data_IF_610513175996
#
_entry.id   IF_610513175996
#
_cell.length_a   1.000
_cell.length_b   1.000
_cell.length_c   1.000
_cell.angle_alpha   90.00
_cell.angle_beta   90.00
_cell.angle_gamma   90.00
#
_symmetry.space_group_name_H-M   'P 1'
#
loop_
_entity.id
_entity.type
_entity.pdbx_description
1 polymer ?
#
# COMPACT_ATOMS: atom_id res chain seq x y z
N UNK A 1 -10.52 23.78 -4.44
CA UNK A 1 -10.85 21.86 -4.26
C UNK A 1 -10.51 21.66 -6.19
N UNK A 2 -9.54 20.80 -6.50
CA UNK A 2 -9.65 20.50 -7.44
C UNK A 2 -9.70 19.16 -7.63
N UNK A 3 -11.12 18.72 -8.12
CA UNK A 3 -11.45 17.20 -7.92
C UNK A 3 -10.44 16.84 -9.25
N UNK A 4 -9.58 16.02 -9.39
CA UNK A 4 -9.20 14.83 -9.94
C UNK A 4 -9.94 14.19 -10.29
N UNK A 5 -11.02 13.62 -11.18
CA UNK A 5 -11.93 13.09 -11.51
C UNK A 5 -11.17 11.27 -11.58
N UNK A 6 -11.65 10.55 -10.95
CA UNK A 6 -10.94 9.36 -11.37
C UNK A 6 -10.79 8.68 -12.39
N UNK A 7 -9.43 8.36 -12.83
CA UNK A 7 -9.11 7.94 -14.10
C UNK A 7 -10.15 6.34 -14.11
N UNK A 8 -11.41 6.32 -14.18
CA UNK A 8 -12.11 4.87 -14.24
C UNK A 8 -12.36 3.96 -15.52
N UNK A 9 -11.14 3.86 -15.81
CA UNK A 9 -10.84 2.27 -16.79
C UNK A 9 -11.76 0.71 -15.72
N UNK A 10 -12.97 0.74 -16.14
CA UNK A 10 -13.35 -0.50 -15.65
C UNK A 10 -12.64 -1.54 -14.75
N UNK A 11 -12.30 -0.80 -13.60
CA UNK A 11 -11.33 -1.65 -13.15
C UNK A 11 -10.91 -1.43 -11.36
N UNK A 12 -11.01 -2.48 -10.62
CA UNK A 12 -11.33 -2.43 -9.26
C UNK A 12 -10.03 -1.87 -8.66
N UNK A 13 -9.37 -1.16 -8.89
CA UNK A 13 -8.49 -0.41 -8.11
C UNK A 13 -7.55 1.17 -8.67
N UNK A 14 -8.02 2.43 -7.64
CA UNK A 14 -7.62 3.99 -7.94
C UNK A 14 -7.15 4.49 -6.62
N UNK A 15 -6.21 5.36 -6.58
CA UNK A 15 -5.50 6.46 -6.64
C UNK A 15 -6.11 7.45 -6.13
N UNK A 16 -7.16 8.29 -4.92
CA UNK A 16 -7.76 9.52 -5.17
C UNK A 16 -7.42 10.10 -4.08
N UNK A 17 -6.97 11.52 -4.30
CA UNK A 17 -6.69 12.61 -3.45
C UNK A 17 -6.88 13.75 -3.63
N UNK A 18 -7.38 14.58 -2.35
CA UNK A 18 -7.95 16.33 -2.35
C UNK A 18 -6.66 16.48 -1.52
N UNK A 19 -6.55 18.16 -2.09
CA UNK A 19 -5.33 18.76 -1.40
C UNK A 19 -5.43 19.86 -0.30
N UNK A 20 -4.74 19.99 0.67
CA UNK A 20 -5.16 21.09 1.80
C UNK A 20 -3.75 22.49 1.93
N UNK A 21 -4.04 23.24 1.19
CA UNK A 21 -2.54 24.24 0.89
C UNK A 21 -2.13 24.84 2.51
N UNK A 22 -3.27 25.00 3.02
CA UNK A 22 -2.79 25.83 4.64
C UNK A 22 -1.86 24.70 5.58
N UNK A 23 -2.41 23.32 5.25
CA UNK A 23 -1.59 22.63 5.81
C UNK A 23 -0.52 21.54 5.20
N UNK A 24 -0.09 21.89 4.31
CA UNK A 24 0.37 20.99 3.62
C UNK A 24 0.02 19.73 3.32
N UNK A 25 -0.87 18.96 3.71
CA UNK A 25 -1.67 17.72 3.88
C UNK A 25 -2.01 17.34 2.76
N UNK A 26 -2.08 15.69 2.40
CA UNK A 26 -3.23 15.35 1.21
C UNK A 26 -4.25 14.03 2.04
N UNK A 27 -5.11 14.57 1.47
CA UNK A 27 -6.12 13.28 1.72
C UNK A 27 -5.98 12.10 1.19
N UNK A 28 -5.58 10.90 1.09
CA UNK A 28 -5.68 9.76 0.47
C UNK A 28 -6.90 8.68 0.41
N UNK A 29 -7.49 8.59 -0.90
CA UNK A 29 -8.00 7.18 -0.81
C UNK A 29 -7.55 6.23 -1.66
N UNK A 30 -7.46 4.98 -0.94
CA UNK A 30 -7.40 3.87 -2.22
C UNK A 30 -8.45 3.07 -2.43
N UNK A 31 -8.87 3.01 -3.96
CA UNK A 31 -10.11 2.51 -3.61
C UNK A 31 -10.03 1.09 -4.43
N UNK A 32 -10.89 0.25 -3.88
CA UNK A 32 -10.94 -0.88 -4.26
C UNK A 32 -12.20 -1.77 -4.62
N UNK A 33 -12.35 -1.91 -6.12
CA UNK A 33 -14.17 -1.96 -6.21
C UNK A 33 -14.74 -0.72 -5.85
N UNK A 34 -15.96 -0.46 -5.38
CA UNK A 34 -16.70 0.15 -4.24
C UNK A 34 -16.03 0.52 -2.83
N UNK A 35 -15.16 -0.14 -2.12
CA UNK A 35 -14.45 0.35 -0.97
C UNK A 35 -13.39 1.14 -1.08
N UNK A 36 -13.24 2.01 -0.23
CA UNK A 36 -11.54 2.59 0.15
C UNK A 36 -11.37 2.07 1.21
N UNK A 37 -10.03 1.09 0.57
CA UNK A 37 -9.28 0.44 1.54
C UNK A 37 -8.67 1.56 2.78
N UNK A 38 -8.39 2.66 2.75
CA UNK A 38 -7.95 3.50 3.82
C UNK A 38 -9.09 4.02 4.41
N UNK A 39 -10.10 4.16 4.86
CA UNK A 39 -11.47 4.39 5.35
C UNK A 39 -11.04 3.68 7.11
N UNK A 40 -10.97 4.42 8.05
CA UNK A 40 -11.00 3.83 9.16
C UNK A 40 -11.77 4.15 10.09
N UNK A 41 -12.65 3.97 11.22
CA UNK A 41 -12.87 4.29 12.18
C UNK A 41 -12.26 4.84 13.33
N UNK A 42 -12.22 6.31 13.84
CA UNK A 42 -11.69 6.50 14.87
C UNK A 42 -12.53 7.53 16.00
N UNK A 43 -13.61 6.51 17.19
CA UNK A 43 -14.77 6.81 17.96
C UNK A 43 -15.94 6.48 17.13
N UNK A 44 -16.40 7.81 16.87
CA UNK A 44 -17.78 7.97 16.03
C UNK A 44 -17.99 8.27 14.78
N UNK A 45 -16.61 8.66 14.05
CA UNK A 45 -16.06 9.31 12.91
C UNK A 45 -15.32 8.20 12.19
N UNK A 46 -16.35 8.28 10.80
CA UNK A 46 -15.24 7.20 9.45
C UNK A 46 -14.53 9.04 8.81
N UNK A 47 -13.00 8.11 8.94
CA UNK A 47 -12.09 9.00 8.35
C UNK A 47 -11.28 8.19 7.40
N UNK A 48 -10.68 9.07 6.51
CA UNK A 48 -9.67 7.95 5.49
C UNK A 48 -7.64 9.22 5.85
N UNK A 49 -7.35 8.50 5.07
CA UNK A 49 -5.73 8.93 5.42
C UNK A 49 -5.56 10.45 5.09
N UNK A 50 -5.18 11.19 5.90
CA UNK A 50 -4.56 12.77 5.98
C UNK A 50 -3.46 13.12 6.34
N UNK A 51 -2.73 13.45 5.75
CA UNK A 51 -1.36 13.70 6.02
C UNK A 51 -0.65 14.28 5.31
N UNK A 52 0.73 15.07 5.21
CA UNK A 52 1.71 15.38 4.42
C UNK A 52 2.63 13.80 3.78
N UNK A 53 2.18 13.66 2.96
CA UNK A 53 2.35 12.22 2.08
C UNK A 53 3.75 12.31 1.40
N UNK A 54 4.83 13.16 1.56
CA UNK A 54 6.16 13.28 0.80
C UNK A 54 6.88 11.97 0.89
N UNK A 55 7.18 11.43 2.09
CA UNK A 55 7.96 10.40 1.94
C UNK A 55 7.05 9.12 1.10
N UNK A 56 5.53 8.79 1.09
CA UNK A 56 4.74 7.72 0.50
C UNK A 56 5.15 7.73 -0.62
N UNK A 57 4.98 9.26 -1.21
CA UNK A 57 5.21 9.77 -2.47
C UNK A 57 6.60 9.28 -3.16
N UNK A 58 7.91 9.67 -2.33
CA UNK A 58 9.37 9.30 -3.12
C UNK A 58 9.29 7.85 -2.71
N UNK A 59 8.36 6.74 -1.97
CA UNK A 59 8.56 5.40 -1.75
C UNK A 59 7.74 5.20 -3.27
N UNK A 60 7.03 5.67 -3.49
CA UNK A 60 5.98 4.93 -4.31
C UNK A 60 6.79 4.94 -5.54
N UNK A 61 7.45 6.33 -6.26
CA UNK A 61 8.09 6.37 -7.38
C UNK A 61 9.56 6.02 -7.37
N UNK A 62 10.23 5.51 -6.46
CA UNK A 62 11.28 4.74 -6.12
C UNK A 62 11.20 3.18 -6.24
N UNK A 63 10.00 2.50 -6.45
CA UNK A 63 9.49 1.79 -5.77
C UNK A 63 8.61 0.75 -7.04
N UNK A 64 7.81 1.50 -7.83
CA UNK A 64 6.94 1.02 -8.57
C UNK A 64 7.67 0.30 -9.57
N UNK A 65 8.13 -0.17 -10.32
CA UNK A 65 8.55 -1.21 -10.82
C UNK A 65 8.90 -2.16 -10.18
N UNK A 66 9.78 -2.10 -9.02
CA UNK A 66 10.00 -3.34 -8.36
C UNK A 66 8.45 -3.75 -8.10
N UNK A 67 7.70 -3.52 -7.24
CA UNK A 67 6.37 -3.54 -6.80
C UNK A 67 6.07 -4.88 -7.77
N UNK A 68 5.84 -3.94 -9.28
CA UNK A 68 5.26 -4.85 -10.71
C UNK A 68 6.03 -5.83 -11.01
N UNK A 69 7.08 -6.43 -10.51
CA UNK A 69 8.52 -7.04 -11.43
C UNK A 69 8.84 -8.31 -10.37
N UNK A 70 8.79 -7.66 -8.75
CA UNK A 70 9.12 -9.10 -7.88
C UNK A 70 7.98 -9.92 -7.20
N UNK A 71 8.00 -10.91 -7.49
CA UNK A 71 6.71 -12.19 -6.40
C UNK A 71 7.60 -12.04 -5.50
N UNK A 72 6.90 -12.48 -3.98
CA UNK A 72 7.02 -12.76 -3.01
C UNK A 72 8.26 -13.75 -2.87
N UNK A 73 9.09 -13.20 -1.93
CA UNK A 73 10.20 -14.17 -1.82
C UNK A 73 10.86 -14.71 -1.27
N UNK A 74 10.34 -15.62 -0.45
CA UNK A 74 9.66 -16.47 0.86
C UNK A 74 8.74 -18.15 0.33
N UNK A 75 8.87 -19.14 0.23
CA UNK A 75 7.44 -19.78 0.84
C UNK A 75 6.77 -19.66 1.94
N UNK A 76 5.27 -19.30 2.03
CA UNK A 76 4.87 -19.27 3.21
C UNK A 76 3.21 -18.96 2.75
N UNK A 77 2.71 -19.94 3.68
CA UNK A 77 1.65 -20.37 3.43
C UNK A 77 0.49 -18.96 3.37
N UNK A 78 -0.52 -18.68 2.31
CA UNK A 78 -1.67 -17.58 2.14
C UNK A 78 -1.65 -17.19 0.85
N UNK A 79 -3.26 -16.58 0.50
CA UNK A 79 -3.54 -16.20 0.08
C UNK A 79 -2.73 -15.08 -0.87
N UNK A 80 -2.73 -13.99 -0.54
CA UNK A 80 -2.28 -13.05 -0.56
C UNK A 80 -0.63 -12.08 0.32
N UNK A 81 -0.07 -11.68 -0.40
CA UNK A 81 1.31 -11.32 -0.06
C UNK A 81 0.86 -10.46 1.53
N UNK A 82 -0.17 -10.06 2.02
CA UNK A 82 -0.59 -9.41 3.50
C UNK A 82 -0.24 -10.53 4.31
N UNK A 83 -1.08 -11.87 3.71
CA UNK A 83 -0.98 -12.83 4.93
C UNK A 83 -0.13 -13.93 4.75
N UNK A 84 0.92 -13.97 3.74
CA UNK A 84 2.11 -14.38 3.43
C UNK A 84 3.09 -14.05 4.63
N UNK A 85 3.10 -12.47 4.51
CA UNK A 85 4.26 -11.65 5.25
C UNK A 85 4.13 -12.34 6.74
N UNK A 86 2.83 -12.55 7.57
CA UNK A 86 2.49 -12.82 9.07
C UNK A 86 3.03 -14.50 9.08
N UNK A 87 2.63 -15.13 7.54
CA UNK A 87 2.84 -16.75 8.31
C UNK A 87 4.67 -16.79 7.87
N UNK A 88 5.03 -16.16 7.23
CA UNK A 88 6.95 -16.40 6.67
C UNK A 88 7.41 -15.38 8.50
N UNK A 89 6.59 -15.09 9.03
CA UNK A 89 7.63 -14.74 10.64
C UNK A 89 7.38 -15.82 11.48
N UNK A 90 6.66 -16.86 11.22
CA UNK A 90 7.07 -18.06 12.14
C UNK A 90 8.26 -19.29 11.07
N UNK A 91 8.98 -18.79 10.69
CA UNK A 91 10.28 -19.21 10.25
C UNK A 91 11.08 -19.61 11.28
N UNK A 92 11.87 -20.73 11.61
CA UNK A 92 12.66 -20.85 12.31
C UNK A 92 13.52 -22.02 11.66
N UNK A 93 14.78 -21.53 12.43
CA UNK A 93 16.01 -22.28 11.70
C UNK A 93 17.14 -23.13 13.04
N UNK A 94 17.42 -24.04 13.19
CA UNK A 94 19.06 -24.22 13.91
C UNK A 94 19.96 -23.51 12.91
N UNK A 95 20.05 -23.47 11.77
CA UNK A 95 21.51 -22.84 11.23
C UNK A 95 20.89 -21.50 11.08
N UNK A 96 22.06 -20.45 11.65
CA UNK A 96 22.07 -19.24 11.93
C UNK A 96 21.95 -18.18 10.91
N UNK A 97 22.95 -18.85 9.62
CA UNK A 97 23.40 -18.43 8.27
C UNK A 97 21.78 -18.82 7.80
N UNK A 98 21.44 -19.59 7.50
CA UNK A 98 19.73 -19.76 6.73
C UNK A 98 19.00 -19.07 7.65
N UNK A 99 18.87 -18.58 9.31
CA UNK A 99 17.99 -18.13 9.58
C UNK A 99 17.87 -16.28 8.90
N UNK A 100 19.34 -15.86 9.41
CA UNK A 100 19.51 -14.29 9.18
C UNK A 100 19.50 -14.70 6.99
N UNK A 101 19.59 -15.37 6.36
CA UNK A 101 19.10 -14.99 4.90
C UNK A 101 18.01 -15.52 4.94
N UNK A 102 16.95 -15.69 5.79
CA UNK A 102 15.81 -15.71 5.40
C UNK A 102 14.83 -14.44 5.72
N UNK A 103 15.11 -14.05 6.90
CA UNK A 103 14.73 -12.96 7.37
C UNK A 103 14.95 -11.05 6.52
N UNK A 104 16.37 -11.38 6.37
CA UNK A 104 17.32 -10.35 5.53
C UNK A 104 16.22 -10.23 4.23
N UNK A 105 15.77 -11.83 3.38
CA UNK A 105 15.46 -11.73 1.87
C UNK A 105 13.85 -10.88 2.14
N UNK A 106 13.28 -11.54 3.34
CA UNK A 106 11.91 -10.85 3.67
C UNK A 106 11.63 -9.64 3.83
N UNK A 107 12.89 -9.02 4.87
CA UNK A 107 13.20 -7.24 5.41
C UNK A 107 13.26 -6.68 4.16
N UNK A 108 13.95 -7.04 3.30
CA UNK A 108 14.58 -6.18 1.83
C UNK A 108 13.22 -6.40 0.77
N UNK A 109 12.77 -7.28 0.88
CA UNK A 109 11.17 -7.10 -0.11
C UNK A 109 10.11 -6.76 0.88
N UNK A 110 9.91 -6.30 2.01
CA UNK A 110 8.86 -5.31 2.95
C UNK A 110 9.33 -4.03 2.70
N UNK A 111 10.76 -4.07 2.63
CA UNK A 111 11.14 -1.91 2.39
C UNK A 111 11.16 -2.15 1.08
N UNK A 112 10.37 -2.42 0.03
CA UNK A 112 10.02 -2.23 -1.80
C UNK A 112 8.94 -2.53 -1.56
N UNK A 113 8.03 -3.35 -0.61
CA UNK A 113 6.71 -3.91 -1.31
C UNK A 113 5.12 -3.49 -0.27
N UNK A 114 6.31 -3.08 0.85
CA UNK A 114 4.92 -2.86 1.58
C UNK A 114 5.30 -1.57 2.20
N UNK A 115 4.30 -0.75 2.25
CA UNK A 115 4.06 1.19 2.19
C UNK A 115 4.29 1.40 3.50
N UNK A 116 3.61 0.58 4.50
CA UNK A 116 3.70 0.90 5.61
C UNK A 116 4.97 1.80 6.62
N UNK A 117 6.44 1.79 5.84
CA UNK A 117 7.17 2.33 6.95
C UNK A 117 7.63 3.67 6.21
N UNK A 118 6.32 3.85 4.87
CA UNK A 118 6.49 5.16 4.03
C UNK A 118 4.99 6.15 5.09
N UNK A 119 4.63 5.75 6.16
CA UNK A 119 3.27 6.64 6.84
C UNK A 119 3.87 7.65 7.41
N UNK A 120 5.23 7.64 8.20
CA UNK A 120 5.93 8.86 8.66
C UNK A 120 4.81 9.08 9.69
N UNK A 121 4.15 8.91 10.85
CA UNK A 121 3.22 9.10 11.75
C UNK A 121 1.70 8.79 11.10
N UNK A 122 1.29 8.90 9.95
CA UNK A 122 0.18 9.20 9.16
C UNK A 122 -0.91 7.70 9.87
N UNK A 123 -1.89 7.80 10.10
CA UNK A 123 -3.04 6.41 9.71
C UNK A 123 -2.95 6.17 8.55
N UNK A 124 -2.09 4.99 8.44
CA UNK A 124 -2.39 4.18 7.07
C UNK A 124 -2.21 2.57 6.98
N UNK A 125 -3.27 2.54 6.12
CA UNK A 125 -3.60 1.02 6.11
C UNK A 125 -2.37 0.12 5.48
N UNK A 126 -2.25 -1.09 6.11
CA UNK A 126 -1.13 -1.58 5.60
C UNK A 126 -1.04 -2.78 4.27
N UNK A 127 -0.78 -2.07 3.51
CA UNK A 127 -0.40 -2.72 1.69
C UNK A 127 0.35 -2.82 1.68
N UNK A 128 0.25 -4.47 0.48
CA UNK A 128 1.56 -4.80 0.00
C UNK A 128 1.17 -5.10 -1.49
N UNK A 129 2.35 -5.27 -2.58
CA UNK A 129 2.45 -5.22 -3.77
C UNK A 129 3.36 -6.70 -4.10
N UNK A 130 3.19 -7.34 -4.94
CA UNK A 130 3.59 -8.25 -5.48
C UNK A 130 2.72 -8.45 -7.07
N UNK A 131 4.02 -9.02 -7.41
CA UNK A 131 4.04 -10.07 -8.98
C UNK A 131 3.42 -11.16 -8.63
N UNK A 132 2.24 -11.21 -9.46
CA UNK A 132 1.37 -12.79 -9.66
C UNK A 132 1.37 -12.79 -10.63
N UNK A 133 1.76 -13.91 -11.67
CA UNK A 133 1.61 -14.18 -12.96
C UNK A 133 2.09 -13.07 -13.73
N UNK A 134 1.33 -12.70 -14.54
CA UNK A 134 1.01 -11.17 -15.35
C UNK A 134 0.31 -10.00 -14.81
N UNK A 135 0.00 -10.14 -13.44
CA UNK A 135 -0.82 -9.27 -12.62
C UNK A 135 -0.17 -8.51 -11.04
N UNK A 136 -0.52 -7.34 -11.01
CA UNK A 136 0.20 -6.91 -9.80
C UNK A 136 -1.04 -7.56 -8.35
N UNK A 137 -0.82 -7.96 -7.46
CA UNK A 137 -1.67 -7.90 -6.53
C UNK A 137 -1.90 -7.19 -5.33
N UNK A 138 -2.25 -6.60 -4.85
CA UNK A 138 -3.05 -5.07 -3.81
C UNK A 138 -3.70 -6.14 -3.22
N UNK A 139 -3.00 -5.94 -1.85
CA UNK A 139 -3.11 -6.73 -0.45
C UNK A 139 -2.74 -6.24 0.54
N UNK A 140 -3.94 -6.51 1.85
CA UNK A 140 -3.65 -5.90 2.98
C UNK A 140 -4.08 -6.27 4.15
N UNK A 141 -3.83 -6.54 5.06
CA UNK A 141 -4.01 -6.68 6.31
C UNK A 141 -3.73 -5.46 7.34
N UNK A 142 -5.00 -5.14 8.52
CA UNK A 142 -5.08 -3.85 8.83
C UNK A 142 -5.58 -4.69 10.51
N UNK A 143 -5.53 -6.12 10.51
CA UNK A 143 -5.80 -6.36 12.46
C UNK A 143 -4.95 -5.58 13.03
N UNK A 144 -3.88 -5.34 13.02
CA UNK A 144 -2.96 -5.15 13.91
C UNK A 144 -2.85 -3.45 13.62
N UNK A 145 -4.09 -2.71 13.66
CA UNK A 145 -3.95 -0.96 13.75
C UNK A 145 -3.67 -1.01 15.16
N UNK A 146 -2.91 0.73 15.34
CA UNK A 146 -3.01 1.14 16.45
C UNK A 146 -3.99 1.57 17.23
N UNK A 147 -4.02 1.47 18.69
CA UNK A 147 -5.01 2.01 19.68
C UNK A 147 -6.45 3.16 19.22
N UNK A 148 -7.31 2.64 19.30
CA UNK A 148 -8.71 4.04 18.70
C UNK A 148 -8.52 4.00 17.38
N UNK A 149 -8.16 3.22 16.40
CA UNK A 149 -8.18 3.25 14.42
C UNK A 149 -9.13 1.51 14.58
N UNK A 150 -9.68 1.75 13.65
CA UNK A 150 -10.84 0.38 13.48
C UNK A 150 -10.82 0.87 11.73
N UNK A 151 -9.97 -0.45 11.03
CA UNK A 151 -10.15 0.00 9.86
C UNK A 151 -11.32 -0.65 9.07
N UNK A 152 -12.22 -0.25 7.93
CA UNK A 152 -13.39 -0.87 7.82
C UNK A 152 -13.04 -2.01 6.86
N UNK A 153 -11.84 -2.16 6.29
CA UNK A 153 -11.76 -3.26 5.58
C UNK A 153 -10.16 -4.07 6.35
N UNK A 154 -10.39 -5.08 6.77
CA UNK A 154 -9.49 -5.70 7.87
C UNK A 154 -8.51 -6.46 7.16
N UNK A 155 -9.20 -7.41 6.06
CA UNK A 155 -8.22 -8.06 5.39
C UNK A 155 -8.29 -8.34 3.72
N UNK A 156 -7.69 -8.07 2.65
CA UNK A 156 -8.00 -8.73 1.78
C UNK A 156 -6.85 -8.96 0.56
N UNK A 157 -7.82 -8.68 -0.75
CA UNK A 157 -6.54 -8.33 -1.87
C UNK A 157 -7.08 -8.49 -3.20
N UNK A 158 -6.84 -8.01 -3.95
CA UNK A 158 -7.11 -8.05 -5.68
C UNK A 158 -5.73 -8.08 -6.58
N UNK A 159 -6.04 -8.35 -7.65
CA UNK A 159 -5.21 -8.47 -8.77
C UNK A 159 -5.76 -7.98 -9.78
N UNK A 160 -4.61 -6.84 -10.31
CA UNK A 160 -5.06 -5.92 -11.40
C UNK A 160 -3.97 -6.17 -12.66
N UNK A 161 -4.28 -5.79 -13.59
CA UNK A 161 -3.55 -5.40 -14.77
C UNK A 161 -2.08 -4.84 -14.30
N UNK A 162 -1.03 -4.75 -14.92
CA UNK A 162 0.26 -4.06 -14.44
C UNK A 162 -0.01 -2.59 -15.44
N UNK A 163 -0.45 -2.84 -16.40
CA UNK A 163 -1.04 -1.70 -16.79
C UNK A 163 -1.74 -0.75 -16.27
N UNK A 164 -2.70 -1.12 -15.53
CA UNK A 164 -3.68 -0.56 -14.90
C UNK A 164 -2.71 0.09 -13.39
N UNK A 165 -2.26 -0.92 -12.63
CA UNK A 165 -1.20 -0.43 -11.95
C UNK A 165 -0.15 0.65 -12.10
N UNK A 166 0.20 0.53 -13.20
CA UNK A 166 1.32 1.78 -13.52
C UNK A 166 0.60 2.96 -13.75
N UNK A 167 -0.72 3.24 -14.54
CA UNK A 167 -1.25 3.92 -14.46
C UNK A 167 -1.85 4.73 -13.59
N UNK A 168 -2.83 4.02 -12.85
CA UNK A 168 -3.14 4.74 -11.13
C UNK A 168 -1.78 5.30 -10.80
N UNK A 169 -0.50 4.95 -10.32
CA UNK A 169 -0.24 5.21 -9.71
C UNK A 169 0.98 6.17 -10.32
N UNK A 170 0.97 6.22 -11.44
CA UNK A 170 1.65 7.22 -12.03
C UNK A 170 0.59 8.99 -12.13
N UNK A 171 -0.44 8.32 -12.59
CA UNK A 171 -1.51 9.86 -12.63
C UNK A 171 -1.59 9.88 -11.06
N UNK A 172 -1.25 9.56 -9.89
CA UNK A 172 -1.12 9.87 -9.06
C UNK A 172 -0.10 10.65 -8.58
N UNK A 173 1.32 10.23 -9.01
CA UNK A 173 2.19 10.73 -8.66
C UNK A 173 2.38 12.07 -9.81
N UNK A 174 2.19 11.99 -10.34
CA UNK A 174 1.66 13.65 -10.97
C UNK A 174 0.87 14.59 -10.78
N UNK A 175 -0.13 14.19 -10.46
CA UNK A 175 -0.92 14.82 -9.25
C UNK A 175 -0.14 15.70 -8.41
N UNK A 176 0.13 15.09 -7.42
CA UNK A 176 0.61 15.10 -6.23
C UNK A 176 2.10 16.30 -6.79
N UNK A 177 2.88 15.78 -7.69
CA UNK A 177 3.88 17.08 -7.82
C UNK A 177 3.77 18.37 -9.10
N UNK A 178 2.65 18.17 -9.55
CA UNK A 178 1.76 19.35 -10.11
C UNK A 178 1.62 20.36 -9.34
N UNK A 179 0.55 19.49 -7.73
CA UNK A 179 0.24 20.81 -6.76
C UNK A 179 1.14 21.17 -5.97
N UNK A 180 2.33 19.92 -5.04
CA UNK A 180 3.07 20.86 -4.51
C UNK A 180 4.66 21.12 -4.76
N UNK A 181 5.41 20.90 -6.17
CA UNK A 181 6.48 20.81 -6.62
C UNK A 181 6.65 22.11 -7.77
N UNK A 182 4.82 22.30 -8.04
CA UNK A 182 4.99 23.44 -9.00
C UNK A 182 4.67 24.46 -8.92
#
# INVERSE_FOLDING_TARGET
>A
MIDTNPITNNHTFALTCSFFDDTHETELSTIIGENNILAFKRGNSILTTRWNLDELVLWLRDFIDTMAEDPYPVEADGEYAAIKDINARDFDSDDEDKFDAYYDRLDDWNLRHRWHPASCGAVLADLYFQLVGNEVEISWNNEDAEEGVEFLNIVGGVKVKKENFYNVVDAFLKAYALHWFN
#
